data_IF_110220484385
#
_entry.id   IF_110220484385
#
_cell.length_a   1.000
_cell.length_b   1.000
_cell.length_c   1.000
_cell.angle_alpha   90.00
_cell.angle_beta   90.00
_cell.angle_gamma   90.00
#
_symmetry.space_group_name_H-M   'P 1'
#
loop_
_entity.id
_entity.type
_entity.pdbx_description
1 polymer ?
#
# COMPACT_ATOMS: atom_id res chain seq x y z
N UNK A 1 2.44 27.00 -0.87
CA UNK A 1 3.19 25.54 -0.70
C UNK A 1 2.47 24.81 -1.57
N UNK A 2 3.29 23.97 -2.35
CA UNK A 2 2.92 22.98 -3.32
C UNK A 2 2.86 21.57 -2.61
N UNK A 3 2.02 21.23 -2.83
CA UNK A 3 1.35 19.95 -1.67
C UNK A 3 2.16 18.30 -2.95
N UNK A 4 3.22 18.60 -2.65
CA UNK A 4 3.76 17.40 -3.71
C UNK A 4 2.23 16.05 -4.17
N UNK A 5 1.81 15.94 -5.00
CA UNK A 5 0.57 15.31 -5.39
C UNK A 5 0.75 14.20 -5.68
N UNK A 6 1.91 13.43 -5.37
CA UNK A 6 2.23 12.43 -5.48
C UNK A 6 2.41 11.48 -3.91
N UNK A 7 1.96 10.27 -3.84
CA UNK A 7 1.70 9.67 -2.43
C UNK A 7 3.02 8.94 -2.35
N UNK A 8 3.02 9.39 -1.08
CA UNK A 8 4.78 9.61 -0.08
C UNK A 8 5.48 8.11 -0.43
N UNK A 9 4.53 7.12 -0.17
CA UNK A 9 4.93 5.65 -0.40
C UNK A 9 4.12 4.41 -1.37
N UNK A 10 4.97 3.81 -1.52
CA UNK A 10 4.15 2.45 -1.81
C UNK A 10 4.20 1.22 -1.23
N UNK A 11 3.63 0.37 -0.83
CA UNK A 11 4.06 -1.37 -0.30
C UNK A 11 3.31 -1.95 -1.57
N UNK A 12 4.88 -2.87 -1.66
CA UNK A 12 4.98 -4.24 -2.71
C UNK A 12 3.99 -5.03 -2.25
N UNK A 13 3.16 -6.17 -2.74
CA UNK A 13 2.31 -6.68 -2.25
C UNK A 13 2.74 -7.93 -3.23
N UNK A 14 4.14 -8.66 -3.08
CA UNK A 14 3.83 -9.55 -4.26
C UNK A 14 3.70 -11.11 -3.23
N UNK A 15 3.30 -11.99 -3.98
CA UNK A 15 3.60 -13.42 -3.17
C UNK A 15 4.59 -13.99 -4.08
N UNK A 16 5.93 -15.00 -3.09
CA UNK A 16 7.16 -15.05 -2.77
C UNK A 16 7.50 -15.83 -4.51
N UNK A 17 5.67 -17.21 -4.85
CA UNK A 17 6.23 -17.67 -5.81
C UNK A 17 5.75 -16.97 -7.41
N UNK A 18 5.91 -15.27 -7.10
CA UNK A 18 5.75 -15.07 -8.17
C UNK A 18 7.14 -13.90 -8.41
N UNK A 19 8.18 -13.94 -7.76
CA UNK A 19 9.16 -13.08 -7.69
C UNK A 19 10.10 -12.46 -8.59
N UNK A 20 9.76 -13.90 -10.11
CA UNK A 20 10.19 -13.33 -11.35
C UNK A 20 9.53 -12.83 -12.03
N UNK A 21 8.47 -12.38 -11.53
CA UNK A 21 7.28 -11.53 -13.04
C UNK A 21 8.23 -10.22 -12.69
N UNK A 22 7.92 -9.46 -13.86
CA UNK A 22 8.74 -8.19 -14.13
C UNK A 22 7.93 -7.13 -13.68
N UNK A 23 6.59 -7.33 -13.01
CA UNK A 23 5.86 -6.42 -12.92
C UNK A 23 5.52 -6.63 -11.04
N UNK A 24 5.25 -5.31 -10.40
CA UNK A 24 5.00 -5.80 -8.84
C UNK A 24 3.53 -5.31 -8.65
N UNK A 25 2.59 -5.91 -8.11
CA UNK A 25 1.75 -5.40 -7.47
C UNK A 25 1.85 -4.34 -6.42
N UNK A 26 1.57 -2.89 -6.94
CA UNK A 26 1.93 -1.97 -5.48
C UNK A 26 0.66 -1.36 -4.57
N UNK A 27 0.55 -0.99 -3.85
CA UNK A 27 -0.21 -0.12 -3.13
C UNK A 27 0.09 1.11 -2.84
N UNK A 28 0.00 2.21 -2.89
CA UNK A 28 0.60 3.60 -2.54
C UNK A 28 -0.55 3.92 -0.84
N UNK A 29 0.37 4.27 -0.33
CA UNK A 29 0.51 5.09 0.60
C UNK A 29 -0.28 6.30 0.86
N UNK A 30 -1.16 7.22 1.53
CA UNK A 30 -1.32 8.40 1.55
C UNK A 30 -0.97 8.83 3.05
N UNK A 31 -0.50 9.93 2.93
CA UNK A 31 -0.63 10.60 4.23
C UNK A 31 -2.89 10.66 4.87
N UNK A 32 -2.71 10.72 5.81
CA UNK A 32 -4.34 10.89 6.48
C UNK A 32 -4.84 12.36 6.48
N UNK A 33 -5.57 11.84 4.87
CA UNK A 33 -7.04 12.95 4.94
C UNK A 33 -7.95 12.39 5.92
N UNK A 34 -8.90 13.18 6.06
CA UNK A 34 -10.65 12.92 6.26
C UNK A 34 -11.25 12.21 5.71
N UNK A 35 -10.98 10.79 5.53
CA UNK A 35 -11.41 9.86 4.91
C UNK A 35 -13.02 9.64 5.71
N UNK A 36 -14.13 9.44 5.35
CA UNK A 36 -15.43 8.59 6.24
C UNK A 36 -14.70 7.26 6.68
N UNK A 37 -14.91 7.16 7.98
CA UNK A 37 -15.34 6.15 8.52
C UNK A 37 -15.61 4.45 7.89
N UNK A 38 -16.35 4.55 6.95
CA UNK A 38 -16.58 3.76 6.03
C UNK A 38 -15.59 3.79 4.85
N UNK A 39 -14.78 3.83 4.81
CA UNK A 39 -13.13 3.79 4.32
C UNK A 39 -12.50 2.77 4.76
N UNK A 40 -12.58 2.58 6.32
CA UNK A 40 -11.62 1.93 7.07
C UNK A 40 -11.54 0.39 6.69
N UNK A 41 -12.33 -0.62 6.35
CA UNK A 41 -12.07 -0.99 5.88
C UNK A 41 -11.25 -1.83 4.35
N UNK A 42 -11.38 -0.48 3.39
CA UNK A 42 -10.76 -0.80 2.32
C UNK A 42 -9.26 0.39 2.25
N UNK A 43 -9.09 0.48 3.07
CA UNK A 43 -8.09 1.99 3.73
C UNK A 43 -7.63 1.44 4.95
N UNK A 44 -6.95 0.34 5.03
CA UNK A 44 -6.42 0.29 7.00
C UNK A 44 -5.01 1.32 6.90
N UNK A 45 -5.14 1.42 7.95
CA UNK A 45 -4.18 2.98 9.06
C UNK A 45 -3.04 1.61 9.51
N UNK A 46 -2.22 2.33 8.92
CA UNK A 46 -0.54 1.55 9.16
C UNK A 46 0.67 3.06 10.02
N UNK A 47 1.33 2.04 10.78
CA UNK A 47 2.21 2.93 11.52
C UNK A 47 3.13 2.87 10.71
N UNK A 48 4.24 3.67 10.46
CA UNK A 48 5.35 3.64 9.64
C UNK A 48 6.48 4.94 10.28
N UNK A 49 7.42 4.82 10.62
CA UNK A 49 8.19 5.69 11.59
C UNK A 49 7.86 6.27 11.79
N UNK A 50 6.58 6.48 12.95
CA UNK A 50 5.72 7.11 14.07
C UNK A 50 4.71 7.75 13.02
N UNK A 51 5.03 7.96 11.92
CA UNK A 51 4.01 8.74 10.84
C UNK A 51 2.52 7.70 10.46
N UNK A 52 1.51 8.06 10.69
CA UNK A 52 0.76 6.90 10.97
C UNK A 52 -0.13 7.27 9.18
N UNK A 53 -0.51 6.33 8.10
CA UNK A 53 -0.48 6.54 6.86
C UNK A 53 -1.84 5.55 6.27
N UNK A 54 -2.50 5.98 5.26
CA UNK A 54 -3.47 5.14 5.26
C UNK A 54 -2.72 4.00 3.85
N UNK A 55 -3.29 3.16 4.35
CA UNK A 55 -2.85 2.27 2.85
C UNK A 55 -4.00 2.19 1.76
N UNK A 56 -3.74 3.08 0.39
CA UNK A 56 -4.73 3.25 -0.63
C UNK A 56 -5.06 2.16 -1.39
N UNK A 57 -5.81 0.93 -0.65
CA UNK A 57 -5.95 -0.60 -1.45
C UNK A 57 -6.81 0.04 -2.68
N UNK A 58 -8.27 0.92 -2.99
CA UNK A 58 -8.53 0.81 -4.43
C UNK A 58 -7.68 1.46 -5.21
N UNK A 59 -6.15 2.30 -4.96
CA UNK A 59 -5.52 2.66 -6.24
C UNK A 59 -4.22 1.35 -6.39
N UNK A 60 -4.59 0.31 -5.60
CA UNK A 60 -3.55 -0.91 -6.11
C UNK A 60 -3.26 -1.19 -7.50
N UNK A 61 -2.02 -1.15 -8.07
CA UNK A 61 -1.59 -0.81 -9.37
C UNK A 61 -0.27 -1.77 -9.84
N UNK A 62 0.10 -1.46 -11.19
CA UNK A 62 1.47 -2.78 -11.26
C UNK A 62 2.59 -1.59 -11.83
N UNK A 63 3.77 -1.69 -11.21
CA UNK A 63 4.90 -1.08 -11.25
C UNK A 63 5.72 -2.42 -11.86
N UNK A 64 6.77 -1.58 -12.56
CA UNK A 64 7.94 -2.16 -13.57
C UNK A 64 8.93 -2.36 -12.05
N UNK A 65 9.61 -3.91 -12.24
CA UNK A 65 10.71 -3.83 -11.40
C UNK A 65 11.97 -3.31 -11.55
N UNK A 66 12.02 -2.54 -12.80
CA UNK A 66 13.10 -1.42 -13.24
C UNK A 66 12.80 -0.08 -12.44
N UNK A 67 11.74 -0.35 -12.01
CA UNK A 67 11.66 1.45 -11.42
C UNK A 67 11.77 1.45 -9.96
N UNK A 68 11.99 -0.07 -9.38
CA UNK A 68 11.92 -0.36 -7.85
C UNK A 68 12.94 -0.36 -7.58
N UNK A 69 13.71 0.35 -6.83
CA UNK A 69 15.22 0.18 -6.48
C UNK A 69 15.54 0.39 -4.68
N UNK A 70 15.92 -1.09 -5.04
CA UNK A 70 16.33 -1.18 -3.02
C UNK A 70 16.70 -0.43 -2.28
N UNK A 71 17.20 0.58 -2.64
CA UNK A 71 18.04 1.86 -2.11
C UNK A 71 16.97 2.51 -1.67
N UNK A 72 15.67 2.69 -1.83
CA UNK A 72 14.36 3.08 -1.17
C UNK A 72 13.79 2.63 -0.15
N UNK A 73 13.91 0.96 -0.22
CA UNK A 73 13.80 0.60 0.62
C UNK A 73 13.21 0.99 2.54
N UNK A 74 12.26 1.18 2.62
CA UNK A 74 12.36 2.15 4.25
C UNK A 74 12.00 0.50 5.50
N UNK A 75 10.78 -0.32 5.18
CA UNK A 75 10.64 -1.36 6.13
C UNK A 75 9.91 -2.12 5.88
N UNK A 76 9.46 -3.70 6.37
CA UNK A 76 8.92 -4.61 5.98
C UNK A 76 7.56 -4.49 6.98
N UNK A 77 6.14 -4.32 6.33
CA UNK A 77 4.85 -4.15 6.89
C UNK A 77 4.45 -5.61 7.17
N UNK A 78 5.18 -6.38 7.70
CA UNK A 78 4.55 -8.30 7.90
C UNK A 78 3.62 -8.13 9.07
N UNK A 79 3.89 -6.64 10.01
CA UNK A 79 2.81 -7.02 11.13
C UNK A 79 1.26 -6.53 10.59
N UNK A 80 1.36 -5.42 9.35
CA UNK A 80 -0.27 -5.17 8.86
C UNK A 80 -0.70 -5.81 7.84
N UNK A 81 0.11 -7.44 7.80
CA UNK A 81 -0.44 -8.51 6.89
C UNK A 81 -1.85 -8.49 6.69
N UNK A 82 -1.88 -8.90 8.06
CA UNK A 82 -3.37 -9.35 8.05
C UNK A 82 -4.97 -8.18 7.85
N UNK A 83 -4.43 -6.79 8.03
CA UNK A 83 -5.39 -5.52 7.64
C UNK A 83 -5.03 -5.30 5.90
N UNK A 84 -3.90 -5.95 5.37
CA UNK A 84 -3.76 -5.72 4.21
C UNK A 84 -4.58 -6.44 3.27
N UNK A 85 -4.52 -8.42 3.57
CA UNK A 85 -5.43 -8.98 2.95
C UNK A 85 -6.79 -8.50 3.12
N UNK A 86 -7.33 -8.31 4.19
CA UNK A 86 -8.68 -7.94 4.47
C UNK A 86 -9.15 -6.86 3.53
N UNK A 87 -8.51 -5.84 3.37
CA UNK A 87 -9.16 -4.70 2.73
C UNK A 87 -8.30 -5.06 0.95
N UNK A 88 -7.98 -6.20 0.56
CA UNK A 88 -7.76 -6.68 -0.62
C UNK A 88 -9.05 -7.53 -0.83
N UNK A 89 -9.34 -8.23 0.00
CA UNK A 89 -10.95 -8.83 0.16
C UNK A 89 -11.79 -8.42 0.08
N UNK A 90 -12.00 -7.23 1.06
CA UNK A 90 -12.96 -6.46 1.02
C UNK A 90 -13.14 -5.82 -0.04
N UNK A 91 -11.89 -5.43 -0.74
CA UNK A 91 -11.85 -4.98 -2.35
C UNK A 91 -12.48 -4.73 -3.27
N UNK A 92 -12.17 -6.22 -3.39
CA UNK A 92 -12.61 -7.22 -4.60
C UNK A 92 -13.85 -8.38 -4.43
N UNK A 93 -14.15 -8.72 -3.57
CA UNK A 93 -14.92 -9.72 -2.67
C UNK A 93 -16.47 -8.87 -1.75
N UNK A 94 -15.69 -7.82 -1.45
CA UNK A 94 -16.56 -7.59 -0.83
C UNK A 94 -17.65 -7.87 0.83
N UNK A 95 -15.94 -8.47 1.37
CA UNK A 95 -16.18 -9.93 2.33
C UNK A 95 -15.73 -8.98 3.33
#
# INVERSE_FOLDING_TARGET
>A
MQINKTPPYYMIVRNDYYADLATSVIIPLMRIQLLPCWHQHVAPKVNIEFENLLLCTPMVTNLNNKKIQQQYFICNLSNARQGVIDSIDTLITNC
#
